data_IF_736026748428
#
_entry.id   IF_736026748428
#
_cell.length_a   1.000
_cell.length_b   1.000
_cell.length_c   1.000
_cell.angle_alpha   90.00
_cell.angle_beta   90.00
_cell.angle_gamma   90.00
#
_symmetry.space_group_name_H-M   'P 1'
#
loop_
_entity.id
_entity.type
_entity.pdbx_description
1 polymer ?
#
# COMPACT_ATOMS: atom_id res chain seq x y z
N UNK A 1 -7.68 39.25 -95.07
CA UNK A 1 -7.51 37.67 -94.25
C UNK A 1 -7.51 37.94 -92.90
N UNK A 2 -8.65 37.17 -92.59
CA UNK A 2 -8.44 37.09 -90.79
C UNK A 2 -8.04 35.76 -90.23
N UNK A 3 -7.65 35.80 -89.45
CA UNK A 3 -7.30 34.30 -88.61
C UNK A 3 -8.29 34.24 -87.26
N UNK A 4 -8.62 32.66 -87.54
CA UNK A 4 -9.44 31.93 -86.38
C UNK A 4 -8.79 31.70 -85.28
N UNK A 5 -9.53 32.77 -84.30
CA UNK A 5 -9.07 32.10 -82.84
C UNK A 5 -9.54 30.67 -82.37
N UNK A 6 -9.05 29.87 -82.39
CA UNK A 6 -9.23 28.23 -81.79
C UNK A 6 -9.68 28.57 -80.17
N UNK A 7 -10.59 28.09 -79.24
CA UNK A 7 -10.92 28.53 -78.40
C UNK A 7 -10.76 26.73 -77.77
N UNK A 8 -9.80 26.45 -76.83
CA UNK A 8 -9.13 25.25 -76.25
C UNK A 8 -9.82 24.83 -74.94
N UNK A 9 -11.16 24.89 -74.23
CA UNK A 9 -12.05 24.58 -73.48
C UNK A 9 -10.81 23.34 -72.79
N UNK A 10 -10.60 23.55 -71.28
CA UNK A 10 -10.35 22.94 -70.35
C UNK A 10 -11.51 22.80 -69.48
N UNK A 11 -11.08 21.47 -69.26
CA UNK A 11 -12.28 20.97 -67.94
C UNK A 11 -11.53 20.93 -67.10
N UNK A 12 -11.75 21.37 -65.47
CA UNK A 12 -11.57 20.73 -64.58
C UNK A 12 -12.27 19.87 -64.18
N UNK A 13 -11.75 19.00 -63.61
CA UNK A 13 -12.32 17.48 -62.90
C UNK A 13 -11.97 18.04 -61.43
N UNK A 14 -13.00 18.65 -60.71
CA UNK A 14 -12.61 18.30 -59.53
C UNK A 14 -12.80 17.14 -58.68
N UNK A 15 -11.93 16.38 -58.48
CA UNK A 15 -12.07 15.53 -57.29
C UNK A 15 -12.24 15.94 -56.38
N UNK A 16 -13.43 15.15 -55.61
CA UNK A 16 -13.79 15.05 -54.15
C UNK A 16 -13.49 13.99 -53.64
N UNK A 17 -12.22 13.68 -52.77
CA UNK A 17 -12.23 13.00 -52.10
C UNK A 17 -13.21 13.23 -51.23
N UNK A 18 -13.82 12.23 -50.79
CA UNK A 18 -14.06 11.45 -49.53
C UNK A 18 -13.61 11.41 -48.34
N UNK A 19 -13.20 12.11 -47.60
CA UNK A 19 -12.33 11.51 -46.01
C UNK A 19 -13.32 11.22 -45.72
N UNK A 20 -13.26 9.41 -45.31
CA UNK A 20 -13.60 8.50 -44.02
C UNK A 20 -12.88 9.20 -42.98
N UNK A 21 -13.51 9.90 -42.43
CA UNK A 21 -13.57 10.03 -41.16
C UNK A 21 -13.89 8.67 -40.11
N UNK A 22 -12.78 7.92 -39.92
CA UNK A 22 -12.65 6.52 -39.45
C UNK A 22 -12.92 7.06 -38.02
N UNK A 23 -14.48 7.46 -37.33
CA UNK A 23 -14.55 6.95 -36.04
C UNK A 23 -14.18 6.04 -35.21
N UNK A 24 -12.87 5.97 -34.80
CA UNK A 24 -12.53 5.55 -33.71
C UNK A 24 -13.23 5.42 -32.47
N UNK A 25 -14.36 4.62 -32.74
CA UNK A 25 -15.60 3.62 -31.61
C UNK A 25 -14.07 3.23 -30.28
N UNK A 26 -14.01 4.59 -29.53
CA UNK A 26 -13.67 3.75 -28.17
C UNK A 26 -14.15 2.46 -27.79
N UNK A 27 -13.60 1.53 -27.12
CA UNK A 27 -14.50 0.63 -27.28
C UNK A 27 -14.37 0.69 -25.82
N UNK A 28 -15.49 1.08 -25.42
CA UNK A 28 -15.98 1.75 -23.27
C UNK A 28 -16.14 -0.08 -23.11
N UNK A 29 -14.90 -0.70 -22.33
CA UNK A 29 -15.52 -2.06 -21.67
C UNK A 29 -16.25 -1.82 -21.12
N UNK A 30 -17.68 -2.41 -21.34
CA UNK A 30 -18.52 -2.17 -20.40
C UNK A 30 -18.64 -2.74 -19.02
N UNK A 31 -18.71 -2.11 -17.84
CA UNK A 31 -18.60 -2.63 -16.50
C UNK A 31 -19.59 -4.05 -16.58
N UNK A 32 -18.92 -4.82 -15.90
CA UNK A 32 -20.08 -6.34 -15.31
C UNK A 32 -21.14 -5.94 -14.50
N UNK A 33 -22.19 -6.71 -15.21
CA UNK A 33 -23.39 -6.05 -14.31
C UNK A 33 -23.09 -6.58 -12.72
N UNK A 34 -22.98 -5.88 -11.82
CA UNK A 34 -22.84 -5.87 -10.58
C UNK A 34 -23.31 -6.57 -9.35
N UNK A 35 -25.00 -7.12 -9.73
CA UNK A 35 -25.41 -8.52 -9.62
C UNK A 35 -24.65 -9.72 -10.40
N UNK A 36 -24.26 -9.83 -11.22
CA UNK A 36 -23.03 -11.10 -11.29
C UNK A 36 -21.96 -11.41 -10.51
N UNK A 37 -21.89 -10.51 -9.69
CA UNK A 37 -20.71 -11.00 -9.32
C UNK A 37 -20.60 -11.82 -7.58
N UNK A 38 -19.82 -12.58 -7.30
CA UNK A 38 -19.78 -13.66 -6.88
C UNK A 38 -18.36 -13.40 -5.74
N UNK A 39 -18.91 -12.64 -4.81
CA UNK A 39 -18.00 -12.63 -3.34
C UNK A 39 -17.51 -13.97 -3.11
N UNK A 40 -16.82 -13.87 -1.80
CA UNK A 40 -16.52 -15.27 -1.63
C UNK A 40 -15.51 -14.58 0.10
N UNK A 41 -16.08 -16.00 0.59
CA UNK A 41 -15.03 -15.17 1.92
C UNK A 41 -15.81 -16.29 3.04
N UNK A 42 -14.96 -16.54 4.16
CA UNK A 42 -15.21 -17.53 5.53
C UNK A 42 -15.90 -16.86 6.42
N UNK A 43 -14.98 -16.18 7.46
CA UNK A 43 -15.52 -15.32 8.49
C UNK A 43 -15.98 -14.10 8.15
N UNK A 44 -15.83 -13.32 7.18
CA UNK A 44 -17.04 -12.38 6.57
C UNK A 44 -17.90 -13.05 5.68
N UNK A 45 -19.14 -13.50 5.91
CA UNK A 45 -20.06 -13.77 4.98
C UNK A 45 -20.31 -12.83 3.62
N UNK A 46 -20.38 -13.74 2.29
CA UNK A 46 -20.26 -13.10 1.58
C UNK A 46 -21.41 -12.03 0.85
N UNK A 47 -21.64 -11.01 0.78
CA UNK A 47 -22.96 -9.82 1.12
C UNK A 47 -23.10 -10.17 -1.26
N UNK A 48 -24.94 -9.92 -1.22
CA UNK A 48 -25.21 -10.12 -2.30
C UNK A 48 -25.46 -8.70 -2.84
N UNK A 49 -25.16 -7.96 -3.90
CA UNK A 49 -25.09 -6.58 -4.42
C UNK A 49 -26.88 -5.90 -3.81
N UNK A 50 -27.88 -6.47 -4.24
CA UNK A 50 -28.98 -5.88 -3.62
C UNK A 50 -29.44 -5.63 -2.32
N UNK A 51 -28.55 -6.58 -1.40
CA UNK A 51 -28.96 -6.37 0.16
C UNK A 51 -27.29 -5.82 0.75
N UNK A 52 -26.68 -4.80 -0.24
CA UNK A 52 -25.19 -4.15 0.15
C UNK A 52 -26.25 -2.41 0.77
N UNK A 53 -25.81 -1.98 1.41
CA UNK A 53 -25.80 -0.67 1.37
C UNK A 53 -25.25 0.46 0.42
N UNK A 54 -25.65 1.54 0.59
CA UNK A 54 -25.50 2.61 -0.63
C UNK A 54 -23.70 2.48 -0.83
N UNK A 55 -23.63 2.98 0.05
CA UNK A 55 -22.08 3.21 0.33
C UNK A 55 -21.23 1.88 -0.20
N UNK A 56 -21.48 1.12 0.07
CA UNK A 56 -20.59 -0.96 -0.35
C UNK A 56 -21.16 -0.83 -1.83
N UNK A 57 -22.06 -0.62 -2.32
CA UNK A 57 -22.53 -0.32 -3.45
C UNK A 57 -22.07 0.59 -4.57
N UNK A 58 -21.30 1.65 -3.76
CA UNK A 58 -20.54 2.67 -4.71
C UNK A 58 -19.29 2.23 -4.65
N UNK A 59 -19.07 1.35 -3.52
CA UNK A 59 -17.47 0.61 -3.77
C UNK A 59 -17.05 -0.77 -4.64
N UNK A 60 -18.06 -1.32 -5.09
CA UNK A 60 -18.76 -2.14 -5.93
C UNK A 60 -18.32 -1.30 -7.12
N UNK A 61 -19.02 -0.29 -7.21
CA UNK A 61 -19.48 0.09 -8.87
C UNK A 61 -17.90 1.10 -9.35
N UNK A 62 -17.06 1.29 -8.19
CA UNK A 62 -16.05 2.00 -8.43
C UNK A 62 -15.03 0.97 -9.29
N UNK A 63 -14.93 -0.49 -8.43
CA UNK A 63 -14.25 -1.52 -8.49
C UNK A 63 -14.38 -1.98 -9.74
N UNK A 64 -15.74 -1.83 -10.17
CA UNK A 64 -15.84 -2.73 -11.93
C UNK A 64 -15.77 -1.74 -12.68
N UNK A 65 -15.87 0.11 -12.02
CA UNK A 65 -15.47 0.83 -13.51
C UNK A 65 -13.92 1.31 -13.76
N UNK A 66 -12.65 0.50 -12.77
CA UNK A 66 -11.46 0.21 -13.06
C UNK A 66 -11.43 -0.68 -13.69
N UNK A 67 -9.59 -1.09 -13.84
CA UNK A 67 -9.23 -1.94 -14.48
C UNK A 67 -9.49 -3.46 -13.90
N UNK A 68 -10.06 -3.49 -13.10
CA UNK A 68 -10.04 -5.48 -12.39
C UNK A 68 -11.64 -5.86 -13.42
N UNK A 69 -11.44 -7.07 -13.28
CA UNK A 69 -12.28 -8.03 -14.29
C UNK A 69 -13.15 -8.57 -12.78
N UNK A 70 -13.05 -8.23 -11.66
CA UNK A 70 -14.21 -8.65 -10.67
C UNK A 70 -13.47 -8.36 -9.33
N UNK A 71 -14.54 -9.06 -8.51
CA UNK A 71 -14.03 -8.92 -6.69
C UNK A 71 -13.84 -9.63 -6.22
N UNK A 72 -13.24 -10.76 -6.53
CA UNK A 72 -12.46 -11.42 -5.74
C UNK A 72 -10.75 -10.90 -5.35
N UNK A 73 -10.75 -11.59 -3.92
CA UNK A 73 -9.53 -11.29 -2.92
C UNK A 73 -10.28 -10.44 -1.97
N UNK A 74 -9.22 -9.84 -1.32
CA UNK A 74 -10.25 -8.86 -0.08
C UNK A 74 -10.89 -7.73 0.27
N UNK A 75 -11.95 -7.81 -1.16
CA UNK A 75 -13.01 -7.01 -1.47
C UNK A 75 -14.16 -7.42 -0.47
N UNK A 76 -14.14 -8.31 0.14
CA UNK A 76 -16.04 -9.03 0.59
C UNK A 76 -15.03 -8.47 2.17
N UNK A 77 -14.07 -8.50 2.22
CA UNK A 77 -13.42 -7.77 3.55
C UNK A 77 -13.86 -6.50 3.75
N UNK A 78 -12.97 -5.73 2.60
CA UNK A 78 -13.08 -4.06 2.93
C UNK A 78 -14.71 -3.47 2.61
N UNK A 79 -15.52 -4.23 1.84
CA UNK A 79 -17.20 -3.80 2.33
C UNK A 79 -17.37 -3.71 3.49
N UNK A 80 -16.90 -4.27 4.56
CA UNK A 80 -17.03 -4.00 5.78
C UNK A 80 -16.98 -2.65 6.68
N UNK A 81 -16.05 -1.67 6.03
CA UNK A 81 -16.13 -0.67 5.52
C UNK A 81 -15.76 0.40 4.55
N UNK A 82 -16.64 0.39 4.00
CA UNK A 82 -16.98 0.89 2.76
C UNK A 82 -15.59 2.25 1.98
N UNK A 83 -16.23 3.10 3.08
CA UNK A 83 -15.57 4.37 2.92
C UNK A 83 -13.85 4.23 2.93
N UNK A 84 -13.60 3.62 3.32
CA UNK A 84 -11.73 3.50 3.71
C UNK A 84 -11.83 2.76 2.14
N UNK A 85 -12.49 1.40 2.34
CA UNK A 85 -12.34 0.30 1.34
C UNK A 85 -12.28 0.55 0.40
N UNK A 86 -13.36 1.33 -0.34
CA UNK A 86 -13.15 2.58 -1.72
C UNK A 86 -11.93 2.81 -2.22
N UNK A 87 -11.27 3.70 -1.11
CA UNK A 87 -9.78 4.23 -1.35
C UNK A 87 -8.60 2.98 -1.07
N UNK A 88 -8.74 2.23 -0.61
CA UNK A 88 -7.66 1.05 -0.69
C UNK A 88 -7.89 0.17 -1.86
N UNK A 89 -9.31 -0.06 -2.25
CA UNK A 89 -9.37 -0.74 -3.59
C UNK A 89 -8.96 0.35 -4.71
N UNK A 90 -8.73 1.55 -4.55
CA UNK A 90 -8.61 2.68 -5.42
C UNK A 90 -6.84 2.48 -5.56
N UNK A 91 -6.53 2.72 -4.67
CA UNK A 91 -4.97 2.63 -4.10
C UNK A 91 -4.69 1.25 -4.82
N UNK A 92 -5.02 0.06 -4.59
CA UNK A 92 -4.70 -0.84 -4.88
C UNK A 92 -4.75 -1.13 -6.72
N UNK A 93 -5.71 -0.83 -7.20
CA UNK A 93 -5.87 -0.78 -8.36
C UNK A 93 -4.78 0.82 -9.03
N UNK A 94 -4.49 1.45 -8.56
CA UNK A 94 -3.17 2.20 -9.06
C UNK A 94 -1.72 1.62 -8.86
N UNK A 95 -1.39 0.25 -7.69
CA UNK A 95 -0.42 -0.03 -7.63
C UNK A 95 -0.67 -0.61 -8.54
N UNK A 96 -1.43 -1.64 -8.75
CA UNK A 96 -1.03 -2.31 -9.69
C UNK A 96 -0.96 -2.48 -11.20
N UNK A 97 -2.03 -1.64 -11.93
CA UNK A 97 -1.69 -1.04 -13.51
C UNK A 97 -1.33 -0.11 -13.85
N UNK A 98 -1.39 1.00 -12.94
CA UNK A 98 -0.79 2.21 -13.45
C UNK A 98 0.58 2.48 -12.90
N UNK A 99 1.41 1.71 -12.60
CA UNK A 99 2.77 1.61 -11.78
C UNK A 99 3.78 1.89 -13.33
N UNK A 100 4.85 2.19 -13.39
CA UNK A 100 5.73 1.90 -14.57
C UNK A 100 6.82 1.04 -14.48
N UNK A 101 6.40 -0.20 -13.31
CA UNK A 101 7.07 -1.27 -13.00
C UNK A 101 6.56 -2.62 -14.30
N UNK A 102 7.63 -2.99 -14.89
CA UNK A 102 7.53 -4.12 -15.63
C UNK A 102 6.54 -5.36 -14.58
N UNK A 103 5.96 -5.87 -15.51
CA UNK A 103 5.17 -6.80 -15.35
C UNK A 103 5.33 -7.95 -14.09
N UNK A 104 6.62 -8.55 -15.00
CA UNK A 104 7.20 -9.90 -14.49
C UNK A 104 8.15 -9.23 -13.34
N UNK A 105 8.40 -8.16 -13.07
CA UNK A 105 8.89 -7.50 -11.85
C UNK A 105 7.77 -7.44 -10.77
N UNK A 106 6.68 -6.51 -11.12
CA UNK A 106 5.62 -6.46 -10.26
C UNK A 106 4.74 -7.19 -9.62
N UNK A 107 5.05 -8.97 -10.42
CA UNK A 107 4.84 -9.82 -9.87
C UNK A 107 5.18 -10.67 -8.84
N UNK A 108 7.10 -10.68 -8.95
CA UNK A 108 7.71 -10.89 -8.21
C UNK A 108 7.80 -10.15 -6.96
N UNK A 109 7.52 -9.33 -7.05
CA UNK A 109 7.00 -7.89 -5.85
C UNK A 109 5.94 -8.87 -5.15
N UNK A 110 4.95 -8.95 -5.49
CA UNK A 110 3.22 -9.35 -5.07
C UNK A 110 3.58 -10.78 -4.60
N UNK A 111 4.23 -12.08 -5.05
CA UNK A 111 4.63 -13.30 -4.63
C UNK A 111 5.84 -13.19 -3.72
N UNK A 112 6.53 -12.34 -3.52
CA UNK A 112 7.67 -12.24 -2.20
C UNK A 112 6.47 -11.68 -1.14
N UNK A 113 5.79 -10.36 -1.13
CA UNK A 113 4.70 -10.13 -0.12
C UNK A 113 3.80 -11.02 -0.04
N UNK A 114 3.41 -11.69 -0.80
CA UNK A 114 2.41 -13.13 -0.48
C UNK A 114 2.86 -14.36 0.53
N UNK A 115 4.16 -14.26 0.11
CA UNK A 115 5.41 -15.17 0.93
C UNK A 115 5.28 -15.17 2.16
N UNK A 116 6.04 -13.85 2.01
CA UNK A 116 5.93 -13.17 3.30
C UNK A 116 5.20 -13.42 4.68
N UNK A 117 3.47 -13.19 3.94
CA UNK A 117 2.63 -13.27 4.68
C UNK A 117 1.98 -14.07 5.14
N UNK A 118 2.04 -15.44 4.34
CA UNK A 118 1.63 -16.50 4.23
C UNK A 118 0.53 -17.12 4.04
N UNK A 119 0.25 -15.80 2.96
CA UNK A 119 -0.93 -15.83 2.31
C UNK A 119 -1.59 -16.81 1.06
N UNK A 120 -1.99 -17.65 1.38
CA UNK A 120 -2.03 -18.85 0.59
C UNK A 120 -3.00 -18.76 -0.92
N UNK A 121 -3.99 -17.62 -0.76
CA UNK A 121 -5.08 -17.25 -1.99
C UNK A 121 -4.26 -16.28 -2.33
N UNK A 122 -3.49 -15.49 -2.02
CA UNK A 122 -2.72 -14.18 -2.78
C UNK A 122 -1.64 -14.77 -3.69
N UNK A 123 -0.56 -15.96 -2.75
CA UNK A 123 0.27 -16.56 -3.42
C UNK A 123 0.03 -17.57 -4.69
N UNK A 124 -1.53 -18.23 -4.53
CA UNK A 124 -1.77 -19.13 -5.52
C UNK A 124 -2.69 -18.05 -6.82
N UNK A 125 -2.66 -17.21 -6.92
CA UNK A 125 -3.56 -16.36 -7.52
C UNK A 125 -2.35 -15.45 -8.43
N UNK A 126 -1.12 -14.75 -7.43
CA UNK A 126 -0.09 -13.90 -8.83
C UNK A 126 1.12 -15.27 -8.53
N UNK A 127 1.43 -16.54 -8.13
CA UNK A 127 1.55 -17.25 -8.72
C UNK A 127 1.91 -17.66 -10.20
N UNK A 128 0.48 -17.65 -10.70
CA UNK A 128 0.10 -18.19 -12.09
C UNK A 128 0.17 -16.61 -12.54
N UNK A 129 -0.19 -15.57 -12.30
CA UNK A 129 0.31 -14.39 -12.46
C UNK A 129 1.71 -13.69 -13.36
N UNK A 130 2.60 -14.41 -12.53
CA UNK A 130 4.04 -14.44 -12.03
C UNK A 130 4.55 -15.19 -13.39
N UNK A 131 4.08 -16.60 -13.50
CA UNK A 131 4.04 -17.61 -15.09
C UNK A 131 3.92 -17.02 -15.96
N UNK A 132 2.33 -16.71 -16.29
CA UNK A 132 2.25 -15.54 -17.49
C UNK A 132 2.71 -14.44 -17.75
N UNK A 133 3.55 -13.56 -16.80
CA UNK A 133 4.33 -12.66 -17.40
C UNK A 133 5.82 -12.72 -17.46
N UNK A 134 6.21 -13.99 -17.09
CA UNK A 134 7.44 -14.55 -17.26
C UNK A 134 8.22 -14.35 -16.78
N UNK A 135 8.05 -14.92 -15.15
CA UNK A 135 8.55 -15.03 -13.96
C UNK A 135 8.60 -17.16 -14.14
N UNK A 136 10.26 -17.47 -14.23
CA UNK A 136 10.57 -17.91 -14.61
C UNK A 136 10.49 -19.16 -13.09
N UNK A 137 9.57 -20.29 -13.40
CA UNK A 137 9.08 -21.45 -12.22
C UNK A 137 10.31 -21.78 -11.56
N UNK A 138 11.73 -21.89 -11.38
CA UNK A 138 12.57 -21.63 -10.71
C UNK A 138 12.87 -20.67 -9.40
N UNK A 139 12.37 -19.54 -9.90
CA UNK A 139 12.52 -18.00 -9.50
C UNK A 139 10.88 -18.52 -8.24
N UNK A 140 10.39 -19.06 -9.08
CA UNK A 140 8.62 -18.69 -8.17
C UNK A 140 9.11 -20.01 -6.92
N UNK A 141 9.53 -21.29 -7.34
CA UNK A 141 9.81 -22.61 -6.36
C UNK A 141 10.93 -21.92 -5.67
N UNK A 142 12.13 -20.73 -5.76
CA UNK A 142 12.91 -20.27 -4.55
C UNK A 142 11.90 -19.59 -3.63
N UNK A 143 11.42 -18.70 -4.34
CA UNK A 143 10.80 -17.92 -3.53
C UNK A 143 9.69 -18.24 -2.35
N UNK A 144 8.57 -19.48 -3.23
CA UNK A 144 7.80 -20.29 -2.05
C UNK A 144 8.67 -21.33 -1.22
N UNK A 145 9.69 -21.17 -1.13
CA UNK A 145 10.66 -21.97 0.08
C UNK A 145 11.47 -21.32 0.76
N UNK A 146 11.61 -19.44 0.33
CA UNK A 146 11.83 -18.90 1.41
C UNK A 146 13.48 -18.71 1.48
N UNK A 147 14.04 -19.14 -0.01
CA UNK A 147 15.52 -19.08 -1.13
C UNK A 147 15.66 -17.92 -1.73
N UNK A 148 16.86 -17.30 -1.86
CA UNK A 148 17.40 -16.66 -3.21
C UNK A 148 17.02 -16.89 -4.33
N UNK A 149 16.03 -16.49 -5.18
CA UNK A 149 16.16 -17.57 -6.59
C UNK A 149 17.71 -16.69 -7.12
N UNK A 150 18.30 -17.62 -8.03
CA UNK A 150 18.82 -17.35 -8.91
C UNK A 150 18.49 -17.13 -10.55
N UNK A 151 19.35 -16.99 -11.29
CA UNK A 151 18.43 -16.13 -12.93
C UNK A 151 17.40 -15.30 -13.26
N UNK A 152 17.39 -14.34 -12.29
CA UNK A 152 16.78 -13.12 -12.30
C UNK A 152 17.55 -12.09 -13.29
N UNK A 153 16.91 -11.85 -14.34
CA UNK A 153 17.30 -10.66 -14.60
C UNK A 153 17.23 -9.51 -13.58
N UNK A 154 18.23 -8.49 -14.45
CA UNK A 154 18.94 -7.57 -13.43
C UNK A 154 17.98 -6.61 -13.25
N UNK A 155 16.86 -6.41 -13.90
CA UNK A 155 15.70 -5.06 -13.14
C UNK A 155 14.77 -6.03 -11.63
N UNK A 156 14.66 -7.35 -12.06
CA UNK A 156 14.09 -8.27 -11.44
C UNK A 156 14.92 -8.23 -9.78
N UNK A 157 15.98 -8.33 -10.19
CA UNK A 157 16.61 -8.51 -9.18
C UNK A 157 17.48 -7.31 -8.09
N UNK A 158 16.99 -6.28 -9.01
CA UNK A 158 17.31 -4.99 -8.20
C UNK A 158 16.27 -4.97 -7.47
N UNK A 159 14.62 -4.93 -8.24
CA UNK A 159 12.95 -5.08 -6.95
C UNK A 159 13.53 -6.10 -6.15
N UNK A 160 13.76 -7.24 -6.25
CA UNK A 160 13.73 -8.42 -5.57
C UNK A 160 14.90 -7.99 -3.87
N UNK A 161 16.08 -7.42 -4.53
CA UNK A 161 17.22 -7.18 -3.39
C UNK A 161 16.19 -6.01 -2.94
N UNK A 162 15.79 -4.79 -2.67
CA UNK A 162 15.47 -3.85 -2.08
C UNK A 162 13.42 -4.70 -1.54
N UNK A 163 13.32 -5.38 -2.08
CA UNK A 163 11.87 -5.94 -1.02
C UNK A 163 12.29 -6.74 -0.30
N UNK A 164 12.85 -7.78 -0.08
CA UNK A 164 13.68 -8.79 0.54
C UNK A 164 14.75 -7.66 1.71
N UNK A 165 15.35 -6.67 1.44
CA UNK A 165 15.94 -6.17 2.51
C UNK A 165 14.72 -5.31 3.47
N UNK A 166 13.67 -5.11 2.73
CA UNK A 166 12.57 -4.30 3.58
C UNK A 166 11.93 -5.36 4.26
N UNK A 167 11.39 -6.27 3.29
CA UNK A 167 10.49 -7.00 4.77
C UNK A 167 11.16 -7.90 5.55
N UNK A 168 12.10 -7.80 5.20
CA UNK A 168 13.11 -8.73 6.34
C UNK A 168 13.67 -8.07 7.49
N UNK A 169 14.03 -7.52 7.30
CA UNK A 169 14.99 -5.83 7.92
C UNK A 169 14.24 -4.77 8.38
N UNK A 170 12.96 -4.54 7.81
CA UNK A 170 12.19 -3.65 8.25
C UNK A 170 12.82 -1.76 7.71
N UNK A 171 14.16 -2.08 6.67
CA UNK A 171 15.36 -0.95 6.23
C UNK A 171 15.40 -1.39 4.75
N UNK A 172 16.13 -0.91 4.25
CA UNK A 172 16.80 -0.69 2.72
C UNK A 172 18.39 -0.24 3.13
N UNK A 173 19.41 -1.08 2.64
CA UNK A 173 20.22 -0.58 2.68
C UNK A 173 20.23 0.60 1.24
N UNK A 174 21.86 1.79 1.46
CA UNK A 174 21.53 2.38 0.75
C UNK A 174 22.23 1.89 -1.09
N UNK A 175 23.12 0.62 -0.87
CA UNK A 175 22.82 0.13 -1.75
C UNK A 175 21.64 -0.48 -2.63
N UNK A 176 20.87 -1.10 -1.99
CA UNK A 176 19.72 -1.01 -2.53
C UNK A 176 18.90 -0.30 -3.03
N UNK A 177 18.84 0.77 -2.43
CA UNK A 177 17.97 2.07 -2.92
C UNK A 177 18.74 2.35 -3.65
N UNK A 178 20.06 2.93 -3.71
CA UNK A 178 20.57 3.59 -4.73
C UNK A 178 20.61 2.69 -6.10
N UNK A 179 20.42 1.29 -5.83
CA UNK A 179 20.46 0.71 -7.52
C UNK A 179 19.02 0.63 -7.88
N UNK A 180 18.33 0.63 -6.61
CA UNK A 180 16.34 0.51 -7.29
C UNK A 180 16.17 2.09 -7.70
N UNK A 181 16.95 3.48 -7.47
CA UNK A 181 16.76 4.80 -7.87
C UNK A 181 17.33 4.97 -9.11
N UNK A 182 18.36 4.51 -9.21
CA UNK A 182 19.25 4.54 -10.64
C UNK A 182 18.66 3.76 -11.64
N UNK A 183 17.84 2.46 -11.23
CA UNK A 183 16.98 2.05 -12.32
C UNK A 183 15.59 2.53 -12.49
N UNK A 184 14.63 2.68 -11.68
CA UNK A 184 13.51 3.02 -11.61
C UNK A 184 13.45 4.77 -11.76
N UNK A 185 13.85 4.87 -11.19
CA UNK A 185 13.66 6.76 -10.43
C UNK A 185 13.48 6.93 -8.92
N UNK A 186 12.98 7.88 -8.76
CA UNK A 186 12.36 7.57 -6.94
C UNK A 186 10.79 7.62 -7.25
N UNK A 187 9.93 7.87 -8.50
CA UNK A 187 8.95 7.14 -8.06
C UNK A 187 8.62 6.09 -9.19
N UNK A 188 9.37 5.49 -9.15
CA UNK A 188 9.79 3.93 -9.11
C UNK A 188 9.51 2.83 -7.71
N UNK A 189 11.14 3.81 -6.44
CA UNK A 189 10.83 3.11 -5.81
C UNK A 189 9.73 3.42 -4.84
N UNK A 190 8.69 4.75 -5.03
CA UNK A 190 7.79 3.98 -4.62
C UNK A 190 6.75 3.67 -4.59
N UNK A 191 6.37 3.39 -5.71
CA UNK A 191 5.91 2.03 -6.60
C UNK A 191 6.32 1.00 -6.22
N UNK A 192 7.21 0.63 -6.19
CA UNK A 192 7.79 -0.79 -5.65
C UNK A 192 7.58 -1.29 -3.78
N UNK A 193 7.77 -0.06 -3.20
CA UNK A 193 7.43 0.18 -1.81
C UNK A 193 6.06 0.20 -1.67
N UNK A 194 4.83 0.53 -2.30
CA UNK A 194 4.12 0.95 -2.52
C UNK A 194 3.14 0.28 -2.56
N UNK A 195 3.57 -0.88 -3.62
CA UNK A 195 2.64 -2.34 -4.07
C UNK A 195 3.32 -3.47 -3.08
N UNK A 196 4.23 -3.76 -2.65
CA UNK A 196 4.28 -4.37 -1.23
C UNK A 196 3.45 -3.85 -0.34
N UNK A 197 3.37 -2.13 0.17
CA UNK A 197 2.89 -2.11 0.78
C UNK A 197 1.23 -2.21 0.69
N UNK A 198 0.37 -2.22 -0.34
CA UNK A 198 -0.92 -2.61 -0.75
C UNK A 198 -0.94 -4.03 -0.50
N UNK A 199 0.04 -5.17 -1.14
CA UNK A 199 -0.28 -6.60 -0.59
C UNK A 199 0.12 -7.13 0.49
N UNK A 200 0.89 -6.39 1.34
CA UNK A 200 0.80 -6.47 2.90
C UNK A 200 -0.31 -6.35 3.32
N UNK A 201 -1.57 -5.48 3.10
CA UNK A 201 -2.83 -5.25 3.89
C UNK A 201 -4.23 -6.38 3.26
N UNK A 202 -3.41 -5.98 1.37
CA UNK A 202 -4.42 -7.51 0.58
C UNK A 202 -4.33 -9.07 1.62
N UNK A 203 -3.02 -9.14 2.05
CA UNK A 203 -2.70 -11.02 2.96
C UNK A 203 -3.10 -10.87 3.78
N UNK A 204 -2.49 -9.35 5.03
CA UNK A 204 -3.67 -9.17 6.06
C UNK A 204 -5.14 -9.82 5.83
N UNK A 205 -6.04 -8.74 5.23
CA UNK A 205 -7.50 -9.25 4.61
C UNK A 205 -7.67 -10.68 4.63
N UNK A 206 -6.82 -11.43 3.67
CA UNK A 206 -7.44 -12.84 3.31
C UNK A 206 -6.92 -13.60 4.54
N UNK A 207 -5.54 -13.44 5.17
CA UNK A 207 -5.42 -14.45 6.55
C UNK A 207 -6.71 -13.99 7.16
N UNK A 208 -7.05 -12.78 8.01
CA UNK A 208 -7.70 -12.65 8.80
C UNK A 208 -9.24 -13.45 8.37
N UNK A 209 -9.99 -13.20 7.25
CA UNK A 209 -11.05 -13.77 6.59
C UNK A 209 -11.01 -15.43 6.54
N UNK A 210 -9.38 -16.05 6.40
CA UNK A 210 -9.46 -17.44 5.67
C UNK A 210 -9.87 -17.68 4.60
N UNK A 211 -9.47 -16.68 3.84
CA UNK A 211 -10.20 -16.54 2.39
C UNK A 211 -10.01 -18.02 1.35
N UNK A 212 -11.23 -18.63 1.00
CA UNK A 212 -11.05 -19.62 0.41
C UNK A 212 -10.27 -20.01 -0.64
N UNK A 213 -9.66 -21.33 -0.45
CA UNK A 213 -8.97 -21.37 -2.08
C UNK A 213 -9.92 -21.97 -2.76
N UNK A 214 -9.67 -21.92 -4.21
CA UNK A 214 -10.20 -22.63 -5.10
C UNK A 214 -10.60 -24.01 -5.20
N UNK A 215 -12.01 -24.76 -5.73
CA UNK A 215 -11.92 -25.94 -5.16
C UNK A 215 -11.29 -27.31 -5.74
N UNK A 216 -10.86 -28.03 -4.82
CA UNK A 216 -9.78 -29.06 -5.21
C UNK A 216 -8.05 -27.96 -5.31
N UNK A 217 -7.95 -27.02 -4.73
CA UNK A 217 -6.65 -26.23 -4.65
C UNK A 217 -6.02 -26.49 -3.39
N UNK A 218 -4.95 -26.76 -3.17
CA UNK A 218 -4.18 -27.13 -1.80
C UNK A 218 -3.54 -26.11 -2.04
N UNK A 219 -3.15 -25.40 -0.34
CA UNK A 219 -2.28 -25.09 0.47
C UNK A 219 -0.76 -25.19 -0.08
N UNK A 220 -0.24 -24.56 -0.85
CA UNK A 220 1.53 -24.54 -1.52
C UNK A 220 2.25 -24.03 -0.50
N UNK A 221 2.23 -23.33 0.39
CA UNK A 221 3.51 -22.24 1.19
C UNK A 221 3.26 -23.42 2.65
N UNK A 222 4.51 -23.83 2.60
CA UNK A 222 5.03 -24.21 4.20
C UNK A 222 5.45 -23.04 4.85
N UNK A 223 4.94 -23.35 6.30
CA UNK A 223 5.96 -22.80 7.42
C UNK A 223 7.37 -23.07 7.04
N UNK A 224 8.57 -22.01 7.34
CA UNK A 224 9.74 -22.11 6.63
C UNK A 224 10.72 -22.63 8.11
N UNK A 225 11.53 -23.31 7.60
CA UNK A 225 12.38 -24.12 8.98
C UNK A 225 13.14 -22.78 9.72
N UNK A 226 13.16 -21.78 9.28
CA UNK A 226 13.84 -20.65 9.52
C UNK A 226 12.62 -19.62 9.15
N UNK A 227 11.83 -19.07 9.74
CA UNK A 227 10.94 -18.25 9.92
C UNK A 227 11.77 -17.01 9.75
N UNK A 228 11.76 -15.83 8.19
CA UNK A 228 12.03 -14.87 7.73
C UNK A 228 11.82 -13.81 9.46
N UNK A 229 13.52 -13.68 10.11
CA UNK A 229 13.31 -12.44 11.05
C UNK A 229 12.34 -11.55 10.85
N UNK A 230 11.17 -11.67 12.28
CA UNK A 230 10.91 -10.46 12.27
C UNK A 230 11.37 -9.69 13.31
N UNK A 231 12.56 -9.31 12.38
CA UNK A 231 13.01 -8.15 13.36
C UNK A 231 12.94 -7.18 13.22
N UNK A 232 12.33 -6.83 13.96
CA UNK A 232 12.33 -4.66 14.42
C UNK A 232 13.38 -4.20 14.50
N UNK A 233 14.31 -3.98 13.15
CA UNK A 233 15.72 -3.49 13.49
C UNK A 233 15.49 -1.83 13.94
N UNK A 234 15.08 -1.02 14.94
CA UNK A 234 15.03 0.10 14.45
C UNK A 234 16.22 0.48 14.62
N UNK A 235 16.88 1.25 13.68
CA UNK A 235 18.07 1.93 13.79
C UNK A 235 17.72 3.40 14.57
N UNK A 236 18.12 3.35 15.86
CA UNK A 236 18.50 4.53 16.82
C UNK A 236 19.16 5.61 16.22
N UNK A 237 20.23 5.20 15.45
CA UNK A 237 20.64 6.50 15.63
C UNK A 237 20.97 5.99 13.50
N UNK A 238 21.32 7.64 13.24
CA UNK A 238 21.79 8.14 11.69
C UNK A 238 22.90 7.24 11.40
N UNK A 239 23.16 6.19 10.28
CA UNK A 239 24.08 5.38 9.77
C UNK A 239 25.27 6.46 9.26
N UNK A 240 26.38 6.49 10.17
CA UNK A 240 27.89 6.69 9.96
C UNK A 240 27.96 7.28 8.49
N UNK A 241 28.02 8.36 8.21
CA UNK A 241 28.01 9.07 6.64
C UNK A 241 26.67 9.17 6.09
N UNK A 242 25.78 9.05 6.35
CA UNK A 242 24.72 9.65 6.38
C UNK A 242 23.88 10.62 5.73
N UNK A 243 23.94 11.58 4.61
CA UNK A 243 23.67 12.56 4.68
C UNK A 243 22.78 13.75 5.62
N UNK A 244 23.09 14.57 6.32
CA UNK A 244 22.11 15.32 7.13
C UNK A 244 21.04 15.49 6.42
N UNK A 245 19.71 15.31 7.03
CA UNK A 245 18.29 15.90 6.56
C UNK A 245 17.96 17.13 5.97
N UNK A 246 17.60 17.28 5.25
CA UNK A 246 17.37 18.68 4.34
C UNK A 246 15.59 18.35 4.58
N UNK A 247 15.69 20.35 4.32
CA UNK A 247 14.15 20.44 4.76
C UNK A 247 13.84 21.61 3.60
N UNK A 248 12.54 21.70 3.12
CA UNK A 248 12.92 22.50 1.81
C UNK A 248 11.30 23.13 2.10
N UNK A 249 11.49 24.08 2.48
CA UNK A 249 9.93 25.49 2.35
C UNK A 249 9.72 26.42 1.65
N UNK A 250 8.00 26.25 1.39
CA UNK A 250 7.43 27.31 0.16
C UNK A 250 6.29 28.16 0.93
N UNK A 251 5.87 29.24 0.09
CA UNK A 251 4.93 29.64 1.08
C UNK A 251 3.66 29.80 -0.72
N UNK A 252 2.33 29.09 -0.42
CA UNK A 252 1.69 28.50 -1.63
C UNK A 252 0.56 29.08 -1.15
N UNK A 253 -0.46 30.13 -1.35
CA UNK A 253 -1.49 30.67 -1.12
C UNK A 253 -1.74 30.94 0.15
N UNK A 254 -0.84 31.28 0.87
CA UNK A 254 -0.75 32.44 2.12
C UNK A 254 -0.62 31.30 3.10
N UNK A 255 -0.34 30.30 2.63
CA UNK A 255 0.34 28.53 3.31
C UNK A 255 1.49 28.39 3.47
N UNK A 256 2.06 27.92 4.63
CA UNK A 256 3.33 27.16 4.45
C UNK A 256 3.48 26.10 4.35
N UNK A 257 3.95 25.35 3.06
CA UNK A 257 4.61 23.94 2.64
C UNK A 257 5.82 23.52 2.97
N UNK A 258 5.73 23.36 3.61
CA UNK A 258 6.95 22.44 4.69
C UNK A 258 7.61 20.82 4.83
N UNK A 259 8.29 20.25 3.78
CA UNK A 259 8.66 18.95 3.21
C UNK A 259 9.78 18.70 4.53
N UNK A 260 10.45 17.49 4.60
CA UNK A 260 11.27 16.87 4.99
C UNK A 260 11.69 15.54 4.66
N UNK A 261 13.11 15.05 4.60
CA UNK A 261 13.16 14.31 3.89
C UNK A 261 14.93 14.07 4.09
N UNK A 262 15.36 12.64 4.17
CA UNK A 262 16.79 12.05 3.59
C UNK A 262 17.17 11.94 2.47
N UNK A 263 16.93 10.69 2.06
CA UNK A 263 16.73 9.92 0.64
C UNK A 263 15.92 10.47 -0.92
N UNK A 264 14.68 10.64 -0.46
CA UNK A 264 13.90 12.01 -0.87
C UNK A 264 13.84 13.17 -0.89
N UNK A 265 14.97 14.22 -1.02
CA UNK A 265 15.43 15.26 -1.45
C UNK A 265 14.51 15.87 -1.26
N UNK A 266 13.73 16.93 -0.22
CA UNK A 266 12.52 17.45 -0.86
C UNK A 266 12.56 18.64 -1.38
N UNK A 267 11.36 18.96 -2.36
CA UNK A 267 11.62 19.65 -2.93
C UNK A 267 10.86 21.22 -2.90
N UNK A 268 10.86 22.22 -3.06
CA UNK A 268 10.47 23.92 -3.19
C UNK A 268 8.99 23.24 -4.61
N UNK A 269 7.99 23.98 -3.96
CA UNK A 269 6.77 23.75 -4.89
C UNK A 269 7.00 24.67 -6.30
N UNK A 270 8.29 25.67 -6.58
CA UNK A 270 8.73 25.96 -7.94
C UNK A 270 9.68 24.76 -8.63
N UNK A 271 10.13 23.45 -8.02
CA UNK A 271 10.92 22.57 -8.72
C UNK A 271 9.64 21.01 -8.80
N UNK A 272 8.34 21.30 -8.59
CA UNK A 272 7.64 20.68 -8.66
C UNK A 272 6.68 20.44 -10.01
N UNK A 273 5.98 19.16 -10.48
CA UNK A 273 5.54 19.14 -11.59
C UNK A 273 4.22 19.42 -11.53
N UNK A 274 3.08 20.00 -12.63
CA UNK A 274 2.20 20.30 -12.18
C UNK A 274 1.27 19.38 -11.40
N UNK A 275 1.39 17.91 -11.80
CA UNK A 275 0.57 16.53 -10.96
C UNK A 275 1.05 16.73 -9.69
N UNK A 276 2.29 16.90 -8.90
CA UNK A 276 2.68 17.26 -7.89
C UNK A 276 2.49 18.62 -7.06
N UNK A 277 2.27 19.65 -7.77
CA UNK A 277 1.44 20.93 -7.33
C UNK A 277 0.17 20.59 -7.13
N UNK A 278 -0.72 20.32 -7.93
CA UNK A 278 -1.80 19.85 -7.58
C UNK A 278 -2.20 19.50 -5.95
N UNK A 279 -1.35 18.38 -6.16
CA UNK A 279 -1.30 16.87 -5.02
C UNK A 279 -0.83 18.24 -3.99
N UNK A 280 0.05 18.94 -4.22
CA UNK A 280 0.50 19.39 -2.32
C UNK A 280 -0.35 20.94 -2.01
N UNK A 281 -1.34 21.05 -3.23
CA UNK A 281 -2.48 22.23 -3.06
C UNK A 281 -3.89 21.62 -2.14
N UNK A 282 -4.04 20.12 -2.61
CA UNK A 282 -5.29 19.43 -2.31
C UNK A 282 -4.92 19.27 -0.45
N UNK A 283 -2.96 18.64 -0.48
CA UNK A 283 -2.94 18.40 1.42
C UNK A 283 -3.04 19.76 1.89
N UNK A 284 -2.33 21.11 1.46
CA UNK A 284 -2.58 22.20 2.21
C UNK A 284 -3.71 22.68 2.61
N UNK A 285 -5.16 22.11 1.39
CA UNK A 285 -6.36 22.50 2.02
C UNK A 285 -6.86 21.41 2.63
N UNK A 286 -6.34 20.10 2.87
CA UNK A 286 -6.98 18.74 3.95
C UNK A 286 -5.76 19.17 5.12
N UNK A 287 -5.69 18.00 5.34
CA UNK A 287 -4.81 17.19 6.58
C UNK A 287 -3.48 18.08 6.97
N UNK A 288 -2.77 18.63 5.79
CA UNK A 288 -1.22 19.28 5.86
C UNK A 288 -0.17 17.91 5.00
N UNK A 289 0.69 18.45 5.29
CA UNK A 289 2.06 17.56 4.29
C UNK A 289 2.73 16.79 5.26
N UNK A 290 2.59 16.40 6.40
CA UNK A 290 3.32 15.92 7.37
C UNK A 290 3.08 14.55 7.32
N UNK A 291 4.93 14.02 7.46
CA UNK A 291 4.92 12.09 7.63
C UNK A 291 5.48 11.84 6.15
N UNK A 292 4.87 10.56 5.17
CA UNK A 292 5.07 10.42 4.20
C UNK A 292 4.87 11.14 3.06
N UNK A 293 4.18 12.14 3.16
CA UNK A 293 3.82 13.40 2.15
C UNK A 293 4.78 13.47 1.25
N UNK A 294 5.94 13.72 1.53
CA UNK A 294 7.36 14.05 0.71
C UNK A 294 7.80 12.96 -0.08
N UNK A 295 7.49 11.73 0.30
CA UNK A 295 7.98 10.89 -0.20
C UNK A 295 6.33 10.29 -1.24
N UNK A 296 4.82 10.07 -0.77
CA UNK A 296 3.99 10.05 -1.87
C UNK A 296 3.94 11.01 -3.05
N UNK A 297 4.69 12.25 -2.82
CA UNK A 297 4.54 13.32 -4.04
C UNK A 297 5.88 12.85 -5.35
N UNK A 298 6.35 12.09 -5.09
CA UNK A 298 6.92 11.37 -6.12
C UNK A 298 6.10 10.50 -7.32
N UNK A 299 5.21 9.66 -6.59
CA UNK A 299 4.14 9.20 -7.39
C UNK A 299 2.62 9.96 -7.12
N UNK A 300 2.66 10.99 -7.73
CA UNK A 300 1.45 11.38 -6.96
C UNK A 300 0.02 11.43 -7.25
N UNK A 301 -0.08 10.58 -8.62
CA UNK A 301 -1.60 9.87 -8.92
C UNK A 301 -1.87 9.02 -7.74
N UNK A 302 -0.95 7.66 -7.35
CA UNK A 302 -1.32 6.54 -6.13
C UNK A 302 -0.88 7.80 -4.89
N UNK A 303 -0.25 8.58 -4.78
CA UNK A 303 -0.21 9.26 -3.76
C UNK A 303 -1.43 9.81 -2.91
N UNK A 304 -2.16 10.59 -4.01
CA UNK A 304 -3.41 11.53 -3.94
C UNK A 304 -4.76 10.26 -2.98
N UNK A 305 -4.46 9.03 -3.59
CA UNK A 305 -5.21 8.30 -3.14
C UNK A 305 -5.28 7.65 -2.14
N UNK A 306 -3.68 7.89 -1.73
CA UNK A 306 -3.21 7.08 -0.66
C UNK A 306 -3.47 8.10 0.76
N UNK A 307 -3.32 9.48 0.52
CA UNK A 307 -3.57 10.50 1.47
C UNK A 307 -4.73 10.46 1.34
N UNK A 308 -5.95 10.58 0.87
CA UNK A 308 -7.20 10.06 0.99
C UNK A 308 -7.39 9.02 1.78
N UNK A 309 -7.08 8.39 1.32
CA UNK A 309 -7.02 6.47 2.57
C UNK A 309 -6.74 7.00 4.07
N UNK A 310 -5.47 7.76 4.07
CA UNK A 310 -5.04 8.24 4.97
C UNK A 310 -5.92 9.45 6.11
N UNK A 311 -6.64 10.08 5.31
CA UNK A 311 -7.75 10.70 6.00
C UNK A 311 -8.75 9.97 6.50
N UNK A 312 -9.36 9.11 5.84
CA UNK A 312 -10.23 8.18 6.16
C UNK A 312 -10.22 7.58 7.49
N UNK A 313 -8.46 6.64 7.51
CA UNK A 313 -8.52 6.30 8.45
C UNK A 313 -7.77 7.14 9.65
N UNK A 314 -7.29 7.88 9.67
CA UNK A 314 -7.00 9.37 10.81
C UNK A 314 -8.62 9.44 11.16
N UNK A 315 -9.61 9.86 10.73
CA UNK A 315 -10.73 10.74 11.42
C UNK A 315 -12.03 10.03 11.19
N UNK A 316 -12.01 8.84 10.58
CA UNK A 316 -13.31 8.36 9.86
C UNK A 316 -13.62 6.58 10.37
N UNK A 317 -12.89 6.70 11.38
CA UNK A 317 -12.81 4.99 11.91
C UNK A 317 -14.10 5.15 13.15
N UNK A 318 -14.82 3.92 13.09
CA UNK A 318 -15.69 3.24 13.95
C UNK A 318 -15.47 3.14 15.44
N UNK A 319 -13.90 2.83 15.02
CA UNK A 319 -13.37 2.79 16.88
C UNK A 319 -12.97 3.63 16.98
N UNK A 320 -12.49 4.09 18.57
CA UNK A 320 -12.72 4.84 19.88
C UNK A 320 -11.00 5.01 19.25
N UNK A 321 -10.32 6.50 19.50
CA UNK A 321 -8.99 7.16 18.99
C UNK A 321 -8.12 5.90 19.33
N UNK A 322 -8.09 5.84 20.94
CA UNK A 322 -7.61 5.27 21.78
C UNK A 322 -7.49 3.44 21.45
N UNK A 323 -8.23 3.10 21.07
CA UNK A 323 -7.76 1.80 20.72
C UNK A 323 -7.17 2.10 18.94
N UNK A 324 -7.68 2.96 18.02
CA UNK A 324 -6.54 3.14 16.91
C UNK A 324 -5.42 3.22 16.98
N UNK A 325 -5.12 4.51 18.03
CA UNK A 325 -3.57 4.33 18.42
C UNK A 325 -2.94 3.88 18.89
N UNK A 326 -3.71 2.30 19.96
CA UNK A 326 -3.00 1.82 20.32
C UNK A 326 -2.53 0.40 18.58
N UNK A 327 -3.19 0.52 18.26
CA UNK A 327 -3.02 -0.19 17.01
C UNK A 327 -1.91 0.24 15.69
N UNK A 328 -1.92 1.78 16.13
CA UNK A 328 -1.04 2.30 15.37
C UNK A 328 0.50 2.40 15.94
N UNK A 329 0.35 2.34 17.58
CA UNK A 329 1.64 2.18 17.99
C UNK A 329 2.56 1.10 17.67
N UNK A 330 1.82 -0.17 17.70
CA UNK A 330 1.92 -1.61 18.06
C UNK A 330 2.45 -1.89 16.17
N UNK A 331 2.05 -1.55 15.46
CA UNK A 331 2.63 -1.63 13.77
C UNK A 331 3.54 -0.40 13.84
N UNK A 332 3.96 0.78 13.77
CA UNK A 332 4.88 1.69 14.30
C UNK A 332 6.40 0.72 14.75
N UNK A 333 6.07 0.69 16.16
CA UNK A 333 7.14 -0.33 16.77
C UNK A 333 7.47 -1.84 15.92
N UNK A 334 6.26 -2.46 15.50
CA UNK A 334 6.61 -3.88 14.21
C UNK A 334 7.30 -3.14 13.55
N UNK A 335 7.53 -1.70 13.09
CA UNK A 335 8.62 -1.69 11.77
C UNK A 335 9.41 -0.89 11.86
N UNK A 336 9.45 -0.45 13.28
CA UNK A 336 10.79 0.37 14.11
C UNK A 336 10.49 1.79 13.39
N UNK A 337 9.24 2.11 13.06
CA UNK A 337 9.37 3.58 11.81
C UNK A 337 9.33 4.64 13.22
N UNK A 338 10.38 5.34 13.40
CA UNK A 338 11.10 6.51 14.69
C UNK A 338 9.72 7.62 14.43
N UNK A 339 9.52 8.12 13.08
CA UNK A 339 8.60 9.41 12.70
C UNK A 339 7.36 8.81 13.03
N UNK A 340 6.81 8.00 12.61
CA UNK A 340 5.61 7.45 13.23
C UNK A 340 5.55 7.08 14.36
N UNK A 341 6.25 6.42 14.93
CA UNK A 341 6.09 6.08 16.81
C UNK A 341 6.31 7.17 17.64
N UNK A 342 6.72 8.47 16.70
CA UNK A 342 6.98 9.47 17.80
C UNK A 342 5.71 10.85 17.20
N UNK A 343 5.25 10.72 16.52
CA UNK A 343 3.85 11.24 16.02
C UNK A 343 2.77 10.93 16.91
N UNK A 344 2.66 8.95 16.40
CA UNK A 344 1.62 8.71 17.60
C UNK A 344 1.99 8.20 18.67
N UNK A 345 2.54 8.08 19.48
CA UNK A 345 2.84 8.14 20.82
C UNK A 345 2.12 9.54 21.58
N UNK A 346 2.81 10.68 21.08
CA UNK A 346 1.61 11.84 21.55
C UNK A 346 -0.04 11.72 21.22
N UNK A 347 -0.24 11.57 20.18
CA UNK A 347 -1.83 10.93 19.72
C UNK A 347 -2.43 9.98 20.74
N UNK A 348 -1.75 8.29 20.67
CA UNK A 348 -1.76 8.22 21.87
C UNK A 348 -2.32 8.37 23.20
N UNK A 349 -1.33 9.01 23.70
CA UNK A 349 -1.39 9.73 25.22
C UNK A 349 -2.64 10.63 25.61
N UNK A 350 -3.31 11.26 24.16
CA UNK A 350 -3.82 12.41 24.33
C UNK A 350 -5.80 11.27 24.05
N UNK A 351 -5.13 10.24 23.31
CA UNK A 351 -6.36 9.56 23.43
C UNK A 351 -6.18 8.66 24.69
N UNK A 352 -5.98 9.10 25.60
CA UNK A 352 -5.95 8.43 26.95
C UNK A 352 -5.23 6.88 26.75
N UNK A 353 -4.34 6.61 26.54
CA UNK A 353 -3.50 5.70 26.50
C UNK A 353 -2.54 5.71 27.45
N UNK A 354 -2.50 5.31 28.82
CA UNK A 354 -1.40 5.59 29.67
C UNK A 354 0.15 5.27 29.42
N UNK A 355 0.99 6.32 29.15
CA UNK A 355 2.46 6.32 29.47
C UNK A 355 3.22 5.40 29.92
N UNK A 356 2.80 4.22 30.68
CA UNK A 356 3.34 3.24 31.26
C UNK A 356 3.06 2.03 30.07
N UNK A 357 2.02 2.17 29.61
CA UNK A 357 1.40 0.71 28.25
C UNK A 357 2.25 1.14 27.39
N UNK A 358 2.55 2.56 26.54
CA UNK A 358 3.07 3.01 25.23
C UNK A 358 4.81 2.81 25.39
N UNK A 359 5.28 3.04 27.06
CA UNK A 359 6.40 2.54 27.33
C UNK A 359 6.79 1.15 27.19
N UNK A 360 5.89 0.48 28.02
CA UNK A 360 6.17 -1.48 27.38
C UNK A 360 6.05 -1.55 25.66
N UNK A 361 4.99 -1.26 25.47
CA UNK A 361 4.63 -1.49 23.60
C UNK A 361 6.59 -1.07 22.96
N UNK A 362 7.15 0.25 23.51
CA UNK A 362 8.32 1.14 23.09
C UNK A 362 9.14 -0.09 23.02
N UNK A 363 9.46 -0.71 24.30
CA UNK A 363 10.31 -1.73 24.92
C UNK A 363 10.16 -3.03 24.44
N UNK A 364 8.93 -3.53 23.44
CA UNK A 364 8.48 -4.68 23.20
C UNK A 364 8.10 -5.64 23.71
N UNK A 365 7.85 -5.14 24.81
CA UNK A 365 6.71 -5.69 26.16
C UNK A 365 5.42 -5.59 26.30
N UNK A 366 4.49 -6.85 26.59
CA UNK A 366 3.35 -6.74 27.26
C UNK A 366 2.91 -5.65 27.73
N UNK A 367 1.97 -4.52 27.60
CA UNK A 367 1.65 -4.02 28.62
C UNK A 367 0.32 -4.92 29.46
N UNK A 368 1.16 -4.19 30.82
CA UNK A 368 0.24 -4.72 31.79
C UNK A 368 -1.22 -3.43 32.04
N UNK A 369 -2.20 -4.51 33.06
CA UNK A 369 -3.22 -3.31 33.07
C UNK A 369 -4.43 -2.81 32.14
N UNK A 370 -4.32 -3.31 31.35
CA UNK A 370 -4.99 -3.07 29.62
C UNK A 370 -6.80 -3.18 29.99
N UNK A 371 -7.60 -2.31 29.58
CA UNK A 371 -8.85 -2.84 29.69
C UNK A 371 -9.13 -4.20 28.41
N UNK A 372 -10.65 -4.60 28.93
CA UNK A 372 -11.00 -5.44 27.99
C UNK A 372 -10.79 -5.46 26.25
N UNK A 373 -10.85 -3.91 25.93
CA UNK A 373 -11.15 -3.25 24.82
C UNK A 373 -9.46 -3.44 24.08
N UNK A 374 -8.46 -2.99 24.74
CA UNK A 374 -6.66 -2.68 24.54
C UNK A 374 -6.23 -3.96 24.69
N UNK A 375 -6.58 -5.24 25.38
CA UNK A 375 -6.23 -6.17 25.34
C UNK A 375 -6.44 -7.12 23.95
N UNK A 376 -8.15 -6.97 23.68
CA UNK A 376 -8.44 -7.73 22.42
C UNK A 376 -7.80 -6.91 21.54
N UNK A 377 -7.62 -5.72 21.25
CA UNK A 377 -6.84 -4.86 20.00
C UNK A 377 -5.38 -5.55 20.17
N UNK A 378 -4.68 -4.87 20.89
CA UNK A 378 -3.57 -5.56 21.47
C UNK A 378 -3.22 -6.95 20.98
N UNK A 379 -3.79 -8.22 21.31
CA UNK A 379 -4.03 -9.20 21.16
C UNK A 379 -3.88 -9.36 19.73
N UNK A 380 -5.21 -8.74 19.42
CA UNK A 380 -5.08 -8.91 17.15
C UNK A 380 -4.45 -8.76 16.46
N UNK A 381 -3.75 -7.31 17.13
CA UNK A 381 -2.74 -7.04 15.76
C UNK A 381 -1.06 -7.68 15.92
N UNK A 382 -0.86 -7.93 17.48
CA UNK A 382 0.62 -8.54 17.35
C UNK A 382 0.15 -10.04 17.09
N UNK A 383 -0.91 -10.84 17.72
CA UNK A 383 -1.16 -12.10 16.57
C UNK A 383 -0.72 -12.16 15.16
N UNK A 384 -1.76 -11.15 14.50
CA UNK A 384 -1.58 -11.00 13.23
C UNK A 384 -0.16 -10.95 12.74
N UNK A 385 0.60 -9.82 12.84
CA UNK A 385 2.36 -9.48 12.57
C UNK A 385 2.80 -11.31 13.53
N UNK A 386 2.83 -11.51 14.32
CA UNK A 386 3.53 -12.68 14.90
C UNK A 386 3.53 -14.17 13.86
N UNK A 387 1.90 -14.31 13.61
CA UNK A 387 1.65 -15.87 13.18
C UNK A 387 1.07 -15.66 11.98
N UNK A 388 1.19 -14.23 11.26
CA UNK A 388 0.32 -13.65 10.23
C UNK A 388 -0.83 -14.26 10.00
N UNK A 389 -1.54 -15.12 11.13
CA UNK A 389 -3.25 -14.91 10.88
C UNK A 389 -3.54 -14.85 12.41
N UNK A 390 -4.59 -14.84 12.65
CA UNK A 390 -5.80 -14.53 13.77
C UNK A 390 -7.10 -15.81 14.04
N UNK A 391 -5.91 -16.55 14.92
CA UNK A 391 -7.15 -17.49 15.59
C UNK A 391 -8.27 -17.20 16.02
N UNK A 392 -9.03 -18.09 15.66
CA UNK A 392 -10.80 -18.29 15.76
C UNK A 392 -11.14 -17.70 17.34
N UNK A 393 -10.39 -17.78 18.79
CA UNK A 393 -10.53 -16.95 19.61
C UNK A 393 -10.46 -15.36 19.63
N UNK A 394 -9.15 -15.22 19.09
CA UNK A 394 -9.15 -13.82 18.46
C UNK A 394 -10.37 -12.95 17.72
N UNK A 395 -9.84 -14.00 16.52
CA UNK A 395 -10.87 -13.57 15.73
C UNK A 395 -12.75 -13.10 16.18
N UNK A 396 -12.93 -14.27 16.92
CA UNK A 396 -14.22 -13.94 17.91
C UNK A 396 -14.66 -12.95 18.92
N UNK A 397 -13.04 -12.42 19.74
CA UNK A 397 -13.13 -11.54 20.55
C UNK A 397 -13.24 -10.28 20.09
N UNK A 398 -12.45 -9.97 19.28
CA UNK A 398 -12.18 -8.50 18.62
C UNK A 398 -13.41 -8.38 17.74
N UNK A 399 -14.18 -9.53 16.93
CA UNK A 399 -15.39 -9.27 16.68
C UNK A 399 -16.47 -8.95 17.33
N UNK A 400 -16.60 -9.47 18.84
CA UNK A 400 -17.74 -9.49 19.57
C UNK A 400 -17.92 -7.94 19.90
N UNK A 401 -16.47 -7.18 20.05
CA UNK A 401 -16.21 -6.47 20.54
C UNK A 401 -16.27 -4.87 20.04
N UNK A 402 -16.06 -5.17 18.45
CA UNK A 402 -16.37 -3.50 18.24
C UNK A 402 -16.89 -4.07 16.48
N UNK A 403 -17.25 -5.34 16.43
CA UNK A 403 -18.09 -6.19 15.02
C UNK A 403 -17.17 -5.68 13.88
N UNK A 404 -18.25 -6.80 12.79
CA UNK A 404 -17.10 -6.63 11.35
C UNK A 404 -16.53 -5.04 11.02
N UNK A 405 -16.89 -4.42 11.23
CA UNK A 405 -16.55 -2.92 10.36
C UNK A 405 -16.02 -2.69 11.76
N UNK A 406 -15.91 -2.55 13.04
CA UNK A 406 -14.72 -2.10 13.54
C UNK A 406 -13.24 -2.77 13.68
N UNK A 407 -13.46 -4.08 13.64
CA UNK A 407 -12.47 -5.41 12.86
C UNK A 407 -11.78 -4.69 12.08
N UNK A 408 -12.23 -4.42 10.53
CA UNK A 408 -11.58 -4.21 9.00
C UNK A 408 -11.30 -3.14 9.56
N UNK A 409 -11.78 -1.81 10.08
CA UNK A 409 -11.12 -0.69 10.40
C UNK A 409 -10.15 -0.64 11.35
N UNK A 410 -9.77 -1.65 12.12
CA UNK A 410 -8.26 -1.75 12.44
C UNK A 410 -7.56 -2.63 11.74
N UNK A 411 -7.79 -3.50 11.03
CA UNK A 411 -7.11 -3.71 10.16
C UNK A 411 -6.65 -2.84 8.95
N UNK A 412 -7.60 -2.26 8.60
CA UNK A 412 -6.97 -1.62 7.44
C UNK A 412 -5.70 -0.13 8.04
N UNK A 413 -6.10 -0.02 9.23
CA UNK A 413 -5.15 0.83 9.35
C UNK A 413 -3.99 0.55 10.37
N UNK A 414 -4.07 -1.00 10.78
CA UNK A 414 -2.78 -1.58 11.08
C UNK A 414 -2.27 -1.60 9.64
N UNK A 415 -2.55 -2.36 8.24
CA UNK A 415 -2.19 -2.15 7.00
C UNK A 415 -2.02 -1.10 6.67
N UNK A 416 -2.74 0.21 6.54
CA UNK A 416 -2.37 1.48 5.90
C UNK A 416 -0.79 1.62 6.61
N UNK A 417 -0.60 1.79 8.11
CA UNK A 417 0.18 2.08 8.93
C UNK A 417 1.62 1.79 8.68
N UNK A 418 2.03 0.21 8.11
CA UNK A 418 2.50 -0.57 7.66
C UNK A 418 2.96 -0.19 6.53
N UNK A 419 2.10 0.40 5.21
CA UNK A 419 2.77 0.99 4.18
C UNK A 419 3.58 2.79 4.25
N UNK A 420 2.80 2.93 5.68
CA UNK A 420 3.35 4.55 5.87
C UNK A 420 4.97 4.34 6.27
N UNK A 421 5.50 3.47 7.33
CA UNK A 421 6.22 2.87 8.21
C UNK A 421 7.10 2.04 7.07
N UNK A 422 6.87 1.72 6.01
CA UNK A 422 7.69 1.14 4.89
C UNK A 422 7.94 2.45 4.02
N UNK A 423 7.45 3.36 3.59
CA UNK A 423 7.52 4.72 3.25
C UNK A 423 9.15 5.56 4.16
N UNK A 424 8.40 5.42 4.84
CA UNK A 424 9.40 6.10 6.23
C UNK A 424 10.71 5.60 6.51
N UNK A 425 11.03 4.37 6.15
CA UNK A 425 11.96 3.46 6.61
C UNK A 425 12.50 3.83 5.18
N UNK A 426 12.50 3.72 3.91
CA UNK A 426 12.63 3.94 2.90
C UNK A 426 13.45 5.00 2.80
N UNK A 427 13.12 6.16 3.18
CA UNK A 427 13.53 7.74 3.07
C UNK A 427 14.75 7.81 4.47
N UNK A 428 14.41 6.87 4.90
CA UNK A 428 14.96 7.07 6.39
C UNK A 428 14.43 8.38 6.83
N UNK A 429 13.32 8.53 7.44
CA UNK A 429 12.13 9.84 7.63
C UNK A 429 13.11 10.50 8.55
N UNK A 430 13.97 11.75 8.70
CA UNK A 430 14.02 12.13 10.00
C UNK A 430 13.29 12.75 11.12
N UNK A 431 13.36 12.44 12.34
CA UNK A 431 12.77 12.97 13.25
C UNK A 431 12.94 14.70 13.36
N UNK A 432 12.24 15.22 14.06
CA UNK A 432 12.02 16.79 13.73
C UNK A 432 13.02 16.73 15.08
N UNK A 433 13.67 18.66 14.87
CA UNK A 433 15.38 18.58 15.46
C UNK A 433 15.36 18.56 16.64
N UNK A 434 13.84 18.91 17.62
CA UNK A 434 13.79 19.01 19.11
C UNK A 434 13.41 17.54 19.26
N UNK A 435 13.05 16.30 18.51
CA UNK A 435 12.70 15.23 18.92
C UNK A 435 14.24 13.77 18.82
N UNK A 436 14.11 13.02 19.83
CA UNK A 436 14.91 11.96 19.62
C UNK A 436 14.66 10.88 19.50
N UNK A 437 15.17 10.28 18.91
CA UNK A 437 14.80 8.54 17.86
C UNK A 437 14.79 8.13 20.22
N UNK A 438 13.24 7.10 19.99
CA UNK A 438 13.04 6.45 20.99
C UNK A 438 13.17 4.82 20.88
N UNK A 439 12.69 4.50 19.55
CA UNK A 439 12.92 2.96 19.72
C UNK A 439 14.31 2.91 18.99
N UNK A 440 14.72 1.46 20.59
CA UNK A 440 15.70 1.10 20.09
C UNK A 440 15.21 -0.64 19.60
N UNK A 441 16.53 -1.37 18.93
CA UNK A 441 16.53 -2.47 18.31
C UNK A 441 16.38 -3.56 19.69
N UNK A 442 15.25 -4.54 18.88
CA UNK A 442 14.45 -5.50 19.88
C UNK A 442 15.13 -6.75 18.67
N UNK A 443 16.07 -7.68 19.46
CA UNK A 443 16.50 -9.02 19.05
C UNK A 443 15.11 -10.11 19.21
N UNK A 444 13.92 -9.98 19.80
CA UNK A 444 13.04 -10.69 19.24
C UNK A 444 11.38 -10.01 19.04
N UNK A 445 10.71 -11.08 18.77
CA UNK A 445 9.39 -10.10 17.81
C UNK A 445 8.51 -10.23 19.04
N UNK A 446 7.52 -8.98 18.91
CA UNK A 446 6.92 -8.50 20.34
C UNK A 446 6.53 -10.00 20.49
N UNK A 447 6.16 -9.86 21.69
CA UNK A 447 5.51 -11.16 22.67
C UNK A 447 4.46 -11.29 22.04
#
# INVERSE_FOLDING_TARGET
MRPQLFCTTVAFVVCVAHAQTSSQQANTKQSPDPRSLVLVGDRFKPLKYDEMMPEQKTMIDHLLAGERSGARGPFNVLLRSPEVGDFAQQFGGAMRFRTGIPKDVSETIIIMTGRYWMAQYEWNAHKAAALQNGVKPEIVDAIANGKRPTGMHPDMEIAYNFIDELLTTHQVSDAAFKAAKDRYGEKGVVDIAGLSGWYCLVSMALNVDRYPLGAGVQPELKPLENPLPVVGMGFATPIPGTPSPTTATSTVNGKTLSFRGDRFKPLTYDQMTPEQKKFAEMALAGRGTAGSFNISLRSPEPGEIFYAMGERVRFHMSVPDKLKELAILITARYWAAQFEWLAHHRAAAQAGLSEDKIKAIMEGRRPSGMSADEEAVYTFITELFKTRQASDATFATINNLVGERGLVDLLVTAGYYQAVSMFMNVDRMPVNDNQQAELKYIAKPLP
#
